data_IF_468065196165
#
_entry.id   IF_468065196165
#
_cell.length_a   1.000
_cell.length_b   1.000
_cell.length_c   1.000
_cell.angle_alpha   90.00
_cell.angle_beta   90.00
_cell.angle_gamma   90.00
#
_symmetry.space_group_name_H-M   'P 1'
#
loop_
_entity.id
_entity.type
_entity.pdbx_description
1 polymer ?
#
# COMPACT_ATOMS: atom_id res chain seq x y z
N UNK A 1 23.72 14.10 -4.15
CA UNK A 1 23.83 13.28 -5.74
C UNK A 1 22.73 13.92 -6.07
N UNK A 2 23.08 14.61 -7.73
CA UNK A 2 22.14 15.14 -8.49
C UNK A 2 21.55 14.14 -9.18
N UNK A 3 19.88 14.11 -9.77
CA UNK A 3 19.26 12.42 -10.45
C UNK A 3 19.97 12.61 -12.08
N UNK A 4 20.36 11.74 -12.63
CA UNK A 4 20.46 11.47 -13.72
C UNK A 4 19.55 12.32 -14.89
N UNK A 5 20.05 12.66 -15.78
CA UNK A 5 18.98 13.39 -16.65
C UNK A 5 18.64 12.78 -17.59
N UNK A 6 16.95 12.35 -17.68
CA UNK A 6 16.16 11.48 -18.52
C UNK A 6 15.28 10.89 -17.20
N UNK A 7 15.02 11.40 -15.82
CA UNK A 7 13.85 10.87 -15.17
C UNK A 7 12.70 11.66 -15.54
N UNK A 8 11.83 10.98 -16.26
CA UNK A 8 10.55 11.35 -16.07
C UNK A 8 9.97 11.39 -14.99
N UNK A 9 9.55 12.05 -14.92
CA UNK A 9 8.56 12.78 -13.56
C UNK A 9 7.25 12.45 -13.93
N UNK A 10 6.99 11.19 -13.82
CA UNK A 10 5.65 10.93 -14.23
C UNK A 10 4.56 11.90 -12.63
N UNK A 11 3.25 12.37 -13.17
CA UNK A 11 2.73 13.34 -12.39
C UNK A 11 2.79 11.97 -11.19
N UNK A 12 2.68 12.85 -9.95
CA UNK A 12 1.84 12.03 -8.93
C UNK A 12 0.93 11.98 -8.88
N UNK A 13 0.12 10.13 -9.02
CA UNK A 13 -1.31 9.99 -9.00
C UNK A 13 -1.81 9.86 -7.69
N UNK A 14 -2.76 10.50 -6.85
CA UNK A 14 -2.86 10.07 -5.56
C UNK A 14 -4.19 9.68 -6.22
N UNK A 15 -3.90 8.29 -4.72
CA UNK A 15 -5.37 7.13 -5.45
C UNK A 15 -5.58 6.52 -3.86
N UNK A 16 -6.72 6.50 -3.58
CA UNK A 16 -7.24 5.32 -2.15
C UNK A 16 -7.12 4.03 -2.50
N UNK A 17 -6.61 3.75 -1.68
CA UNK A 17 -6.52 1.81 -1.48
C UNK A 17 -7.07 1.61 -0.61
N UNK A 18 -7.63 0.47 -0.75
CA UNK A 18 -8.16 -0.47 0.63
C UNK A 18 -6.65 -1.31 1.11
N UNK A 19 -6.60 -1.34 2.63
CA UNK A 19 -5.75 -2.04 3.34
C UNK A 19 -6.41 -3.42 3.17
N UNK A 20 -5.82 -4.57 3.06
CA UNK A 20 -6.23 -6.10 2.86
C UNK A 20 -5.17 -6.94 3.51
N UNK A 21 -5.42 -7.18 4.14
CA UNK A 21 -4.32 -8.31 5.03
C UNK A 21 -4.87 -10.19 4.03
N UNK A 22 -5.87 -9.94 3.56
CA UNK A 22 -6.17 -11.12 2.85
C UNK A 22 -5.58 -11.40 1.45
N UNK A 23 -5.14 -9.92 0.75
CA UNK A 23 -4.46 -9.74 -0.02
C UNK A 23 -3.00 -10.18 -0.27
N UNK A 24 -2.46 -10.94 -1.25
CA UNK A 24 -0.95 -11.65 -1.14
C UNK A 24 -0.25 -10.71 -1.59
N UNK A 25 -0.55 -10.01 -2.76
CA UNK A 25 0.31 -9.05 -3.36
C UNK A 25 -1.00 -7.67 -3.49
N UNK A 26 0.10 -6.44 -3.39
CA UNK A 26 -0.34 -4.91 -3.57
C UNK A 26 -0.89 -4.89 -5.20
N UNK A 27 -2.06 -4.39 -5.78
CA UNK A 27 -2.82 -4.28 -7.35
C UNK A 27 -3.91 -3.25 -7.21
N UNK A 28 -3.78 -2.55 -8.25
CA UNK A 28 -4.51 -1.49 -8.77
C UNK A 28 -5.32 -1.83 -10.09
N UNK A 29 -6.28 -1.42 -10.33
CA UNK A 29 -7.14 -1.11 -11.34
C UNK A 29 -6.21 -0.79 -12.70
N UNK A 30 -7.10 -0.95 -13.67
CA UNK A 30 -6.57 -0.28 -14.74
C UNK A 30 -6.56 1.24 -15.12
N UNK A 31 -7.06 1.94 -13.99
CA UNK A 31 -7.36 3.45 -14.76
C UNK A 31 -6.25 3.82 -13.71
N UNK A 32 -5.83 3.31 -12.82
CA UNK A 32 -4.22 3.77 -12.43
C UNK A 32 -3.53 3.14 -13.25
N UNK A 33 -3.30 2.14 -14.08
CA UNK A 33 -2.12 1.88 -14.56
C UNK A 33 -2.24 3.17 -16.18
N UNK A 34 -3.07 3.60 -16.47
CA UNK A 34 -3.23 4.64 -17.41
C UNK A 34 -2.84 5.78 -16.97
N UNK A 35 -3.41 6.15 -15.55
CA UNK A 35 -3.02 7.50 -14.91
C UNK A 35 -1.28 7.45 -15.01
N UNK A 36 -0.99 6.65 -14.39
CA UNK A 36 0.85 6.52 -14.31
C UNK A 36 1.36 6.43 -15.51
N UNK A 37 0.84 5.98 -16.90
CA UNK A 37 1.40 5.97 -18.02
C UNK A 37 2.38 4.62 -18.11
N UNK A 38 1.54 3.65 -17.65
CA UNK A 38 1.92 1.92 -16.88
C UNK A 38 1.57 1.07 -18.62
N UNK A 39 2.42 0.77 -19.80
CA UNK A 39 1.99 0.26 -20.48
C UNK A 39 1.93 -1.41 -20.67
N UNK A 40 0.88 -1.40 -20.27
CA UNK A 40 0.13 -2.81 -20.34
C UNK A 40 0.26 -3.57 -21.66
N UNK A 41 0.29 -5.13 -21.99
CA UNK A 41 0.42 -5.47 -22.71
C UNK A 41 1.92 -6.09 -23.82
N UNK A 42 2.78 -5.94 -23.15
CA UNK A 42 4.30 -5.34 -23.87
C UNK A 42 4.65 -6.94 -23.95
N UNK A 43 4.95 -7.38 -24.92
CA UNK A 43 5.87 -8.38 -24.74
C UNK A 43 6.65 -9.11 -23.98
N UNK A 44 6.78 -10.03 -23.28
CA UNK A 44 7.97 -10.40 -22.21
C UNK A 44 7.43 -9.75 -20.93
N UNK A 45 6.53 -9.51 -20.65
CA UNK A 45 5.79 -8.66 -19.75
C UNK A 45 5.36 -9.86 -18.60
N UNK A 46 5.64 -9.64 -17.26
CA UNK A 46 5.30 -10.60 -15.87
C UNK A 46 3.76 -10.52 -15.85
N UNK A 47 3.45 -11.84 -16.32
CA UNK A 47 1.97 -11.59 -15.99
C UNK A 47 1.36 -12.75 -15.10
N UNK A 48 0.17 -12.37 -14.25
CA UNK A 48 -0.29 -13.31 -13.52
C UNK A 48 -2.07 -13.19 -13.49
N UNK A 49 -2.20 -13.95 -12.12
CA UNK A 49 -3.65 -13.57 -12.20
C UNK A 49 -4.01 -13.55 -10.46
N UNK A 50 -5.19 -12.77 -10.10
CA UNK A 50 -5.62 -12.38 -8.85
C UNK A 50 -6.77 -12.35 -8.94
N UNK A 51 -7.41 -12.44 -7.48
CA UNK A 51 -8.47 -13.04 -7.47
C UNK A 51 -9.36 -11.89 -6.37
N UNK A 52 -10.44 -11.16 -6.91
CA UNK A 52 -11.06 -10.05 -6.98
C UNK A 52 -12.65 -9.93 -7.01
N UNK A 53 -13.15 -10.03 -5.93
CA UNK A 53 -14.61 -10.02 -5.73
C UNK A 53 -15.29 -11.20 -6.37
N UNK A 54 -14.69 -12.55 -6.22
CA UNK A 54 -15.11 -13.39 -6.53
C UNK A 54 -14.43 -14.26 -7.64
N UNK A 55 -13.95 -13.04 -8.82
CA UNK A 55 -13.30 -13.05 -9.97
C UNK A 55 -12.33 -13.63 -10.37
N UNK A 56 -11.69 -13.99 -11.36
CA UNK A 56 -10.41 -14.25 -12.07
C UNK A 56 -9.96 -12.73 -12.68
N UNK A 57 -8.86 -12.13 -12.67
CA UNK A 57 -8.65 -11.09 -13.08
C UNK A 57 -7.14 -10.94 -13.90
N UNK A 58 -6.85 -10.96 -14.74
CA UNK A 58 -5.42 -10.69 -15.40
C UNK A 58 -4.75 -9.69 -15.13
N UNK A 59 -3.36 -10.01 -14.87
CA UNK A 59 -2.79 -8.87 -14.14
C UNK A 59 -1.61 -8.73 -14.94
N UNK A 60 -0.26 -7.54 -14.78
CA UNK A 60 0.98 -7.38 -15.72
C UNK A 60 1.48 -7.24 -14.35
N UNK A 61 2.77 -7.10 -13.83
CA UNK A 61 3.62 -6.84 -12.58
C UNK A 61 4.51 -5.75 -13.02
N UNK A 62 4.54 -4.74 -12.30
CA UNK A 62 4.98 -3.88 -13.05
C UNK A 62 6.12 -3.13 -11.62
N UNK A 63 7.22 -2.19 -11.16
CA UNK A 63 7.76 -1.38 -10.17
C UNK A 63 7.39 0.03 -10.49
N UNK A 64 6.90 0.17 -9.48
CA UNK A 64 6.61 1.39 -9.10
C UNK A 64 7.07 2.10 -8.01
N UNK A 65 7.37 3.38 -7.71
CA UNK A 65 7.30 4.14 -6.54
C UNK A 65 5.90 4.42 -5.99
N UNK A 66 5.71 4.09 -5.04
CA UNK A 66 4.62 4.38 -3.87
C UNK A 66 5.46 5.26 -2.67
N UNK A 67 4.27 6.10 -2.28
CA UNK A 67 4.46 7.00 -1.10
C UNK A 67 2.95 7.58 -0.28
N UNK A 68 3.33 7.30 0.51
CA UNK A 68 2.04 7.55 1.42
C UNK A 68 1.49 9.17 1.75
N UNK A 69 0.52 9.57 1.08
CA UNK A 69 0.56 10.91 0.53
C UNK A 69 -0.17 11.20 2.40
N UNK A 70 0.24 10.95 3.42
CA UNK A 70 0.34 11.23 5.01
C UNK A 70 1.45 11.75 5.36
N UNK A 71 2.91 10.66 4.65
CA UNK A 71 4.09 11.23 4.86
C UNK A 71 4.83 11.20 3.67
N UNK A 72 5.01 12.31 3.02
CA UNK A 72 6.00 11.84 1.93
C UNK A 72 6.83 11.46 2.00
N UNK A 73 7.80 11.08 3.01
CA UNK A 73 8.95 10.61 3.24
C UNK A 73 9.29 8.96 3.72
N UNK A 74 7.32 8.22 3.97
CA UNK A 74 7.31 7.23 3.69
C UNK A 74 7.24 7.04 2.16
N UNK A 75 8.53 6.70 1.28
CA UNK A 75 8.28 6.75 -0.18
C UNK A 75 9.47 5.57 -0.21
N UNK A 76 8.71 4.39 -1.56
CA UNK A 76 9.37 2.85 -1.22
C UNK A 76 9.20 2.92 -3.03
N UNK A 77 10.00 1.47 -3.35
CA UNK A 77 9.66 0.92 -4.75
C UNK A 77 9.29 -0.27 -4.27
N UNK A 78 7.65 -0.44 -4.92
CA UNK A 78 7.21 -1.69 -4.88
C UNK A 78 6.95 -2.90 -5.97
N UNK A 79 6.62 -3.72 -6.00
CA UNK A 79 6.46 -4.57 -7.35
C UNK A 79 4.78 -4.61 -7.03
N UNK A 80 3.63 -4.50 -8.45
CA UNK A 80 2.95 -4.09 -7.75
C UNK A 80 1.74 -4.60 -9.06
N UNK A 81 0.63 -5.14 -8.96
CA UNK A 81 0.28 -5.88 -10.02
C UNK A 81 -1.22 -4.64 -10.72
N UNK A 82 -1.36 -4.76 -12.14
CA UNK A 82 -2.00 -3.86 -12.66
C UNK A 82 -3.14 -4.90 -13.58
N UNK A 83 -4.52 -4.81 -13.22
CA UNK A 83 -5.25 -5.18 -13.70
C UNK A 83 -5.53 -4.96 -15.58
N UNK A 84 -5.90 -5.83 -15.82
CA UNK A 84 -5.45 -5.48 -17.70
C UNK A 84 -6.82 -5.38 -18.16
N UNK A 85 -7.91 -5.87 -17.54
CA UNK A 85 -9.24 -5.55 -18.05
C UNK A 85 -10.24 -4.68 -17.58
N UNK A 86 -10.48 -3.46 -18.24
CA UNK A 86 -11.19 -2.28 -17.79
C UNK A 86 -12.38 -2.35 -17.53
N UNK A 87 -12.96 -3.88 -17.59
CA UNK A 87 -14.69 -4.16 -17.22
C UNK A 87 -14.49 -4.28 -15.80
N UNK A 88 -13.41 -4.80 -15.00
CA UNK A 88 -13.21 -4.45 -13.86
C UNK A 88 -13.31 -3.08 -13.13
N UNK A 89 -14.54 -2.71 -12.34
CA UNK A 89 -15.27 -1.74 -11.19
C UNK A 89 -14.74 -1.50 -10.12
N UNK A 90 -14.21 -1.60 -9.60
CA UNK A 90 -13.66 -1.86 -8.05
C UNK A 90 -14.28 -0.22 -7.15
N UNK A 91 -14.91 0.11 -6.21
CA UNK A 91 -15.33 1.27 -5.05
C UNK A 91 -14.27 1.54 -4.98
N UNK A 92 -13.00 1.32 -4.97
CA UNK A 92 -11.14 1.84 -4.88
C UNK A 92 -10.36 1.47 -5.95
N UNK A 93 -9.14 2.44 -6.08
CA UNK A 93 -8.78 2.23 -6.88
C UNK A 93 -7.48 1.29 -7.07
N UNK A 94 -7.35 0.71 -5.71
CA UNK A 94 -6.33 -0.71 -5.94
C UNK A 94 -6.64 -1.15 -4.58
N UNK A 95 -5.55 -2.35 -4.10
CA UNK A 95 -5.51 -2.87 -3.01
C UNK A 95 -4.14 -2.93 -2.11
N UNK A 96 -3.78 -2.58 -1.07
CA UNK A 96 -2.61 -2.93 -0.22
C UNK A 96 -2.16 -3.55 0.26
N UNK A 97 -1.91 -5.14 -0.21
CA UNK A 97 -1.69 -6.27 0.06
C UNK A 97 -0.43 -6.50 0.79
N UNK A 98 0.11 -8.24 1.37
CA UNK A 98 1.28 -8.62 1.68
C UNK A 98 2.28 -7.58 0.88
N UNK A 99 2.62 -8.41 -0.41
CA UNK A 99 4.03 -8.40 -1.24
C UNK A 99 3.87 -6.61 -1.88
N UNK A 100 4.13 -5.46 -1.29
CA UNK A 100 4.63 -4.28 -1.80
C UNK A 100 4.05 -3.53 -0.89
N UNK A 101 3.18 -3.83 0.19
CA UNK A 101 2.78 -2.55 1.07
C UNK A 101 3.24 -3.20 2.93
N UNK A 102 2.43 -4.25 3.14
CA UNK A 102 2.28 -4.40 4.36
C UNK A 102 3.87 -5.48 4.70
N UNK A 103 4.73 -5.74 3.51
CA UNK A 103 5.85 -6.06 3.92
C UNK A 103 7.14 -4.94 4.41
N UNK A 104 5.81 -3.92 3.85
CA UNK A 104 7.01 -2.66 4.38
C UNK A 104 6.57 -1.92 5.29
N UNK A 105 5.62 -1.87 6.00
CA UNK A 105 4.90 -1.15 7.10
C UNK A 105 3.89 -2.10 8.24
N UNK A 106 3.84 -2.00 9.27
CA UNK A 106 3.42 -2.19 10.24
C UNK A 106 1.71 -1.58 10.44
N UNK A 107 0.57 -2.27 10.05
CA UNK A 107 -0.58 -1.82 10.15
C UNK A 107 -1.00 -2.00 11.62
N UNK A 108 -2.45 -1.28 12.06
CA UNK A 108 -2.82 -1.58 13.36
C UNK A 108 -3.79 -1.01 12.91
N UNK A 109 -4.83 -2.19 13.50
CA UNK A 109 -6.41 -1.73 13.28
C UNK A 109 -7.36 -1.44 14.66
N UNK A 110 -7.92 -0.07 14.37
CA UNK A 110 -8.82 0.20 15.77
C UNK A 110 -9.82 0.28 15.20
N UNK A 111 -10.47 -1.02 15.28
CA UNK A 111 -12.01 -0.96 15.00
C UNK A 111 -13.13 -0.37 15.98
N UNK A 112 -12.89 0.11 16.92
CA UNK A 112 -13.48 0.33 18.22
C UNK A 112 -13.49 1.99 17.56
N UNK A 113 -12.60 2.62 17.49
CA UNK A 113 -12.24 4.30 17.19
C UNK A 113 -12.67 4.25 15.45
N UNK A 114 -12.33 3.39 14.57
CA UNK A 114 -12.94 3.30 13.40
C UNK A 114 -11.63 4.00 12.52
N UNK A 115 -10.37 3.68 12.73
CA UNK A 115 -9.25 3.98 12.53
C UNK A 115 -7.85 3.22 12.41
N UNK A 116 -7.29 3.24 11.52
CA UNK A 116 -5.85 2.10 11.36
C UNK A 116 -4.31 3.33 11.25
N UNK A 117 -3.68 2.79 12.05
CA UNK A 117 -2.18 3.54 11.80
C UNK A 117 -1.15 2.23 10.82
N UNK A 118 -0.39 3.67 9.84
CA UNK A 118 0.45 2.74 9.61
C UNK A 118 2.24 3.32 9.48
N UNK A 119 3.01 2.25 10.30
CA UNK A 119 3.87 2.58 10.77
C UNK A 119 5.42 1.92 10.53
N UNK A 120 5.92 2.34 10.22
CA UNK A 120 7.94 2.07 9.50
C UNK A 120 7.94 0.66 11.25
N UNK A 121 8.33 -0.21 10.73
CA UNK A 121 8.90 -1.47 11.66
C UNK A 121 9.98 -0.61 12.67
N UNK A 122 10.98 0.01 12.00
CA UNK A 122 11.67 0.64 13.31
C UNK A 122 10.80 1.50 14.27
N UNK A 123 9.79 1.69 13.91
CA UNK A 123 9.96 3.14 14.37
C UNK A 123 8.14 2.53 15.64
N UNK A 124 7.51 1.14 15.31
CA UNK A 124 6.74 0.36 16.09
C UNK A 124 7.34 -0.41 16.66
N UNK A 125 8.72 -0.95 16.73
CA UNK A 125 9.53 -1.74 17.87
C UNK A 125 9.92 -1.02 18.70
N UNK A 126 10.54 0.81 18.53
CA UNK A 126 10.96 1.95 19.52
C UNK A 126 9.30 2.00 20.48
N UNK A 127 8.01 2.18 19.90
CA UNK A 127 6.89 2.50 20.73
C UNK A 127 7.08 1.18 21.46
N UNK A 128 6.60 -0.18 20.86
CA UNK A 128 6.56 -1.44 21.54
C UNK A 128 7.19 -1.95 21.92
N UNK A 129 8.67 -2.03 21.67
CA UNK A 129 9.98 -2.71 22.85
C UNK A 129 9.76 -1.77 23.87
N UNK A 130 9.67 -0.91 24.05
CA UNK A 130 9.41 0.21 25.46
C UNK A 130 8.27 -0.14 26.43
N UNK A 131 7.55 -0.69 25.80
CA UNK A 131 6.03 -1.43 26.23
C UNK A 131 6.37 -2.73 27.00
N UNK A 132 7.14 -3.76 25.50
CA UNK A 132 7.29 -4.65 26.45
C UNK A 132 7.57 -5.64 27.74
N UNK A 133 8.64 -4.76 28.18
CA UNK A 133 9.20 -4.73 28.98
C UNK A 133 8.54 -4.39 30.48
N UNK A 134 7.11 -3.55 30.82
CA UNK A 134 6.18 -3.74 31.38
C UNK A 134 5.22 -4.93 31.16
N UNK A 135 4.96 -5.53 32.32
CA UNK A 135 3.73 -6.53 32.15
C UNK A 135 2.46 -6.19 31.28
N UNK A 136 1.98 -7.31 30.63
CA UNK A 136 0.73 -6.99 29.80
C UNK A 136 -0.08 -7.29 30.87
N UNK A 137 -0.97 -6.34 31.57
CA UNK A 137 -1.73 -6.25 32.42
C UNK A 137 -2.65 -4.78 32.52
N UNK A 138 -3.55 -4.50 31.85
CA UNK A 138 -4.46 -3.99 32.56
C UNK A 138 -4.58 -2.36 32.49
N UNK A 139 -3.66 -1.99 31.82
CA UNK A 139 -3.26 -0.96 31.23
C UNK A 139 -4.06 -0.49 29.84
N UNK A 140 -5.42 0.34 29.20
CA UNK A 140 -5.28 0.88 28.36
C UNK A 140 -4.25 1.60 27.76
N UNK A 141 -3.45 1.01 26.71
CA UNK A 141 -2.32 2.09 25.53
C UNK A 141 -3.01 3.31 25.65
N UNK A 142 -2.03 4.58 26.27
CA UNK A 142 -2.49 5.95 26.14
C UNK A 142 -2.88 6.43 24.51
N UNK A 143 -2.05 5.68 23.73
CA UNK A 143 -2.06 5.81 22.57
C UNK A 143 -3.40 5.23 21.38
N UNK A 144 -4.28 4.86 22.53
CA UNK A 144 -5.63 4.35 21.73
C UNK A 144 -6.44 5.60 21.76
N UNK A 145 -6.25 6.99 22.22
CA UNK A 145 -7.05 8.11 22.23
C UNK A 145 -6.79 9.21 20.82
N UNK A 146 -7.08 9.12 20.09
CA UNK A 146 -7.41 9.68 18.74
C UNK A 146 -6.41 10.97 18.82
N UNK A 147 -5.19 10.48 17.72
CA UNK A 147 -4.29 11.80 17.80
C UNK A 147 -4.83 13.08 17.12
N UNK A 148 -5.18 14.31 17.76
CA UNK A 148 -5.62 15.64 17.56
C UNK A 148 -4.89 15.69 16.03
N UNK A 149 -5.19 16.04 14.91
CA UNK A 149 -4.77 17.05 13.98
C UNK A 149 -4.95 18.16 14.42
N UNK A 150 -3.61 18.44 14.89
CA UNK A 150 -3.24 20.15 14.39
C UNK A 150 -3.27 20.62 12.97
#
# INVERSE_FOLDING_TARGET
>A
VPAPPGAVTCPLTSIFGLVDTGAPVTFFDRGVADALGVRLGRAGADVGAVRILGGHWQVEFEHVQITLAADPTASWPARVAFVKDPALQMPFQGVLGTEGFLDKFVVTFNKYYDYFLVERPSDWHARIGEQLTDEPTDRPDVQWERPHRN
#
